data_IF_727391024039
#
_entry.id   IF_727391024039
#
_cell.length_a   1.000
_cell.length_b   1.000
_cell.length_c   1.000
_cell.angle_alpha   90.00
_cell.angle_beta   90.00
_cell.angle_gamma   90.00
#
_symmetry.space_group_name_H-M   'P 1'
#
loop_
_entity.id
_entity.type
_entity.pdbx_description
1 polymer ?
#
# COMPACT_ATOMS: atom_id res chain seq x y z
N UNK A 1 -14.58 -0.53 72.46
CA UNK A 1 -15.43 -1.34 70.88
C UNK A 1 -14.64 -0.81 69.87
N UNK A 2 -13.44 -1.11 69.19
CA UNK A 2 -12.69 -0.34 67.95
C UNK A 2 -13.20 -1.45 66.40
N UNK A 3 -13.32 -0.59 65.92
CA UNK A 3 -14.27 -0.80 64.31
C UNK A 3 -13.55 -0.63 63.51
N UNK A 4 -12.63 -1.56 62.82
CA UNK A 4 -11.63 -1.70 62.13
C UNK A 4 -12.39 -1.58 60.62
N UNK A 5 -12.28 -0.55 59.80
CA UNK A 5 -12.70 -0.37 58.52
C UNK A 5 -11.48 -0.78 57.60
N UNK A 6 -12.10 -1.63 56.90
CA UNK A 6 -11.11 -2.65 55.74
C UNK A 6 -11.57 -1.94 54.19
N UNK A 7 -10.76 -0.96 54.06
CA UNK A 7 -11.08 -0.07 52.79
C UNK A 7 -10.13 -1.37 51.46
N UNK A 8 -11.49 -2.08 50.53
CA UNK A 8 -11.05 -2.86 49.72
C UNK A 8 -10.64 -1.92 48.36
N UNK A 9 -9.53 -1.71 47.98
CA UNK A 9 -9.18 -0.85 46.63
C UNK A 9 -9.07 -1.86 45.75
N UNK A 10 -10.17 -1.91 44.74
CA UNK A 10 -10.33 -2.16 43.89
C UNK A 10 -9.97 -1.78 42.71
N UNK A 11 -8.19 -2.21 42.25
CA UNK A 11 -7.34 -1.95 41.26
C UNK A 11 -7.98 -2.49 39.87
N UNK A 12 -8.53 -1.22 39.01
CA UNK A 12 -9.32 -1.74 37.91
C UNK A 12 -8.32 -1.70 36.58
N UNK A 13 -7.75 -3.26 36.52
CA UNK A 13 -6.39 -2.97 35.19
C UNK A 13 -7.55 -2.59 34.18
N UNK A 14 -7.48 -1.35 33.61
CA UNK A 14 -8.03 -1.03 32.43
C UNK A 14 -6.88 -1.47 31.48
N UNK A 15 -7.43 -3.15 30.68
CA UNK A 15 -6.69 -3.37 29.45
C UNK A 15 -7.01 -2.47 28.23
N UNK A 16 -5.69 -1.19 28.09
CA UNK A 16 -5.97 -1.01 27.03
C UNK A 16 -5.67 -1.92 25.28
N UNK A 17 -6.61 -2.57 25.37
CA UNK A 17 -6.96 -2.66 24.04
C UNK A 17 -6.16 -2.06 22.83
N UNK A 18 -5.22 -2.05 22.22
CA UNK A 18 -4.76 -1.22 21.85
C UNK A 18 -5.23 -1.54 19.89
N UNK A 19 -6.00 -0.92 19.62
CA UNK A 19 -6.64 -1.28 18.24
C UNK A 19 -5.30 -1.27 17.52
N UNK A 20 -4.74 -1.97 17.28
CA UNK A 20 -3.69 -2.09 15.84
C UNK A 20 -4.26 -1.37 14.72
N UNK A 21 -3.85 -0.35 14.42
CA UNK A 21 -3.77 0.47 13.28
C UNK A 21 -3.41 0.01 12.24
N UNK A 22 -3.58 -0.18 10.69
CA UNK A 22 -2.68 -0.58 9.93
C UNK A 22 -2.39 0.46 9.40
N UNK A 23 -0.46 0.75 9.17
CA UNK A 23 0.27 1.62 9.07
C UNK A 23 0.11 1.99 7.57
N UNK A 24 0.16 2.99 7.12
CA UNK A 24 -0.15 3.01 5.96
C UNK A 24 1.38 4.15 4.56
N UNK A 25 1.72 4.04 4.06
CA UNK A 25 2.40 4.22 2.81
C UNK A 25 2.18 4.79 1.79
N UNK A 26 2.61 5.93 1.44
CA UNK A 26 2.57 6.55 -0.03
C UNK A 26 3.48 6.92 -0.68
N UNK A 27 3.37 6.60 -1.99
CA UNK A 27 4.94 7.05 -3.14
C UNK A 27 4.57 8.92 -2.91
N UNK A 28 5.14 9.60 -3.81
CA UNK A 28 5.17 10.69 -3.77
C UNK A 28 4.08 10.64 -5.27
N UNK A 29 3.44 12.02 -5.38
CA UNK A 29 2.89 12.07 -6.46
C UNK A 29 3.40 11.99 -7.66
N UNK A 30 3.08 11.85 -8.58
CA UNK A 30 3.70 11.66 -9.90
C UNK A 30 2.94 11.94 -11.17
N UNK A 31 2.89 13.09 -12.14
CA UNK A 31 2.29 13.33 -13.31
C UNK A 31 2.22 12.40 -14.45
N UNK A 32 1.72 11.88 -15.07
CA UNK A 32 1.40 11.42 -16.58
C UNK A 32 2.28 12.52 -17.47
N UNK A 33 2.79 11.97 -18.69
CA UNK A 33 3.21 13.12 -19.57
C UNK A 33 2.43 12.05 -21.11
N UNK A 34 2.30 12.86 -22.10
CA UNK A 34 1.18 12.29 -23.20
C UNK A 34 1.50 10.71 -23.55
N UNK A 35 2.73 10.14 -23.18
CA UNK A 35 2.74 8.88 -23.82
C UNK A 35 2.89 7.77 -23.03
N UNK A 36 2.58 8.03 -21.81
CA UNK A 36 2.12 7.14 -20.70
C UNK A 36 0.70 7.26 -20.68
N UNK A 37 0.64 5.50 -20.69
CA UNK A 37 -1.11 5.31 -20.66
C UNK A 37 -1.42 4.22 -19.70
N UNK A 38 -0.56 3.74 -18.38
CA UNK A 38 -0.58 2.91 -17.54
C UNK A 38 -0.02 3.36 -16.46
N UNK A 39 -0.75 3.20 -15.51
CA UNK A 39 0.14 3.01 -13.81
C UNK A 39 -0.12 1.99 -13.49
N UNK A 40 1.08 1.61 -12.81
CA UNK A 40 1.00 0.27 -11.28
C UNK A 40 1.50 0.49 -10.33
N UNK A 41 0.95 -0.07 -9.37
CA UNK A 41 0.81 0.36 -8.01
C UNK A 41 1.50 -1.23 -7.42
N UNK A 42 2.67 -1.52 -7.47
CA UNK A 42 3.48 -2.75 -7.41
C UNK A 42 4.10 -2.41 -5.65
N UNK A 43 4.00 -3.61 -5.20
CA UNK A 43 4.74 -3.99 -3.92
C UNK A 43 4.84 -5.29 -3.67
N UNK A 44 5.86 -5.58 -2.88
CA UNK A 44 6.59 -6.79 -2.50
C UNK A 44 7.20 -7.03 -1.40
N UNK A 45 7.04 -8.42 -0.69
CA UNK A 45 7.37 -8.25 0.87
C UNK A 45 8.62 -8.86 0.60
N UNK A 46 9.78 -7.58 1.04
CA UNK A 46 10.90 -8.30 1.22
C UNK A 46 11.69 -8.28 2.91
N UNK A 47 10.55 -9.14 3.79
CA UNK A 47 10.98 -9.50 5.03
C UNK A 47 10.91 -10.87 4.99
N UNK A 48 11.22 -11.43 6.12
CA UNK A 48 11.71 -12.83 6.57
C UNK A 48 10.29 -13.43 6.90
N UNK A 49 9.22 -12.80 6.94
CA UNK A 49 7.97 -13.07 7.52
C UNK A 49 6.47 -12.47 7.07
N UNK A 50 5.59 -13.64 6.69
CA UNK A 50 4.39 -13.12 5.61
C UNK A 50 3.84 -11.41 6.36
N UNK A 51 3.97 -10.94 5.64
CA UNK A 51 2.73 -9.18 5.91
C UNK A 51 0.62 -9.53 5.83
N UNK A 52 0.36 -9.32 6.63
CA UNK A 52 -0.77 -9.27 7.22
C UNK A 52 -1.58 -7.75 6.63
N UNK A 53 -3.41 -8.02 6.55
CA UNK A 53 -3.37 -6.72 5.92
C UNK A 53 -3.25 -5.85 4.76
N UNK A 54 -2.67 -6.58 3.89
CA UNK A 54 -1.89 -5.89 2.97
C UNK A 54 -2.68 -5.25 1.77
N UNK A 55 -2.95 -4.08 1.52
CA UNK A 55 -3.69 -3.55 0.40
C UNK A 55 -3.36 -2.61 -0.23
N UNK A 56 -3.45 -2.02 -1.88
CA UNK A 56 -2.91 -1.23 -2.38
C UNK A 56 -4.00 -0.87 -3.31
N UNK A 57 -3.91 0.73 -3.58
CA UNK A 57 -4.43 1.39 -4.36
C UNK A 57 -4.04 2.58 -4.95
N UNK A 58 -4.38 3.00 -6.00
CA UNK A 58 -4.01 4.22 -6.68
C UNK A 58 -4.65 5.57 -6.37
N UNK A 59 -4.32 6.43 -6.02
CA UNK A 59 -4.81 7.59 -5.66
C UNK A 59 -4.56 8.62 -6.86
N UNK A 60 -5.97 9.02 -7.44
CA UNK A 60 -5.29 10.60 -8.31
C UNK A 60 -5.23 11.73 -7.45
N UNK A 61 -4.82 13.04 -7.70
CA UNK A 61 -4.89 14.30 -7.10
C UNK A 61 -6.44 15.19 -6.96
N UNK A 62 -6.81 14.51 -8.39
CA UNK A 62 -8.54 14.74 -7.46
C UNK A 62 -9.27 13.98 -6.53
N UNK A 63 -8.40 12.92 -5.69
CA UNK A 63 -9.17 12.32 -4.90
C UNK A 63 -9.75 10.92 -5.26
N UNK A 64 -9.57 10.68 -6.72
CA UNK A 64 -10.54 9.35 -7.30
C UNK A 64 -9.38 8.46 -6.74
N UNK A 65 -9.93 7.10 -6.71
CA UNK A 65 -9.51 5.71 -6.11
C UNK A 65 -9.43 5.06 -6.90
N UNK A 66 -8.70 3.85 -6.99
CA UNK A 66 -8.56 2.50 -8.17
C UNK A 66 -8.15 1.81 -7.27
N UNK A 67 -8.60 1.11 -6.70
CA UNK A 67 -9.38 -0.05 -5.86
C UNK A 67 -9.87 0.21 -4.40
N UNK A 68 -9.46 -0.45 -2.70
CA UNK A 68 -8.36 -1.36 -2.63
C UNK A 68 -8.60 -2.85 -3.30
N UNK A 69 -7.52 -2.75 -3.79
CA UNK A 69 -7.00 -4.31 -3.88
C UNK A 69 -6.03 -5.27 -2.80
N UNK A 70 -7.18 -6.45 -2.51
CA UNK A 70 -6.30 -7.06 -1.79
C UNK A 70 -4.83 -8.12 -2.38
N UNK A 71 -3.97 -8.06 -1.35
CA UNK A 71 -2.72 -8.68 -1.64
C UNK A 71 -2.47 -10.11 -1.35
N UNK A 72 -1.92 -10.72 -1.80
CA UNK A 72 -1.41 -12.30 -1.41
C UNK A 72 -2.98 -13.07 -1.08
N UNK A 73 -2.95 -13.95 -0.72
CA UNK A 73 -3.94 -15.28 0.18
C UNK A 73 -4.51 -14.40 1.74
N UNK A 74 -5.70 -14.18 1.80
CA UNK A 74 -6.50 -13.51 2.69
C UNK A 74 -5.83 -12.48 3.05
N UNK A 75 -5.27 -11.58 2.31
CA UNK A 75 -4.67 -10.07 2.58
C UNK A 75 -3.03 -10.10 2.72
N UNK A 76 -2.68 -11.65 2.75
CA UNK A 76 -1.35 -11.82 3.90
C UNK A 76 -0.69 -11.90 2.45
N UNK A 77 0.62 -10.83 2.32
CA UNK A 77 1.50 -11.30 1.08
C UNK A 77 2.98 -12.06 1.76
N UNK A 78 3.42 -13.11 1.03
CA UNK A 78 4.06 -14.15 1.79
C UNK A 78 5.63 -13.49 1.28
N UNK A 79 6.59 -13.97 2.11
CA UNK A 79 8.16 -13.69 1.74
C UNK A 79 8.42 -13.67 0.79
N UNK A 80 8.97 -12.59 0.08
CA UNK A 80 9.37 -12.71 -1.64
C UNK A 80 8.34 -12.36 -2.32
N UNK A 81 6.65 -12.55 -2.35
CA UNK A 81 5.47 -12.17 -3.00
C UNK A 81 5.26 -11.05 -3.23
N UNK A 82 4.82 -10.59 -4.35
CA UNK A 82 4.79 -9.36 -5.32
C UNK A 82 3.32 -9.34 -5.63
N UNK A 83 2.72 -8.48 -5.30
CA UNK A 83 1.37 -7.71 -5.69
C UNK A 83 1.49 -6.66 -6.64
N UNK A 84 0.76 -6.21 -7.61
CA UNK A 84 0.20 -5.29 -8.28
C UNK A 84 -1.30 -4.83 -8.72
N UNK A 85 -0.85 -4.06 -8.76
CA UNK A 85 -2.54 -3.03 -9.20
C UNK A 85 -2.50 -2.16 -10.51
N UNK A 86 -2.84 -2.77 -11.93
CA UNK A 86 -2.71 -1.93 -12.79
C UNK A 86 -4.05 -1.22 -13.61
N UNK A 87 -3.83 0.08 -13.65
CA UNK A 87 -5.15 0.86 -14.50
C UNK A 87 -4.16 1.93 -15.35
N UNK A 88 -5.53 2.30 -16.47
CA UNK A 88 -5.27 3.31 -17.17
C UNK A 88 -5.18 4.43 -16.76
N UNK A 89 -4.22 5.69 -17.34
CA UNK A 89 -4.58 7.01 -16.79
C UNK A 89 -4.57 7.69 -17.81
N UNK A 90 -4.88 9.21 -17.30
CA UNK A 90 -5.24 10.07 -18.00
C UNK A 90 -3.76 11.13 -18.08
N UNK A 91 -3.26 11.18 -18.89
CA UNK A 91 -2.12 12.25 -19.11
C UNK A 91 -2.19 13.64 -18.41
N UNK A 92 -3.12 14.36 -18.46
CA UNK A 92 -3.25 15.26 -17.45
C UNK A 92 -3.19 15.07 -16.04
N UNK A 93 -3.42 13.95 -15.57
CA UNK A 93 -3.85 13.92 -14.13
C UNK A 93 -2.46 13.41 -13.23
N UNK A 94 -1.79 13.75 -12.09
CA UNK A 94 -1.31 13.20 -11.04
C UNK A 94 -1.79 12.08 -10.36
N UNK A 95 -0.87 10.99 -10.44
CA UNK A 95 -1.69 9.61 -9.67
C UNK A 95 -0.15 9.29 -8.48
N UNK A 96 -0.76 9.01 -7.35
CA UNK A 96 -0.10 8.03 -6.33
C UNK A 96 -0.36 6.96 -5.29
N UNK A 97 0.59 5.91 -5.68
CA UNK A 97 0.31 4.58 -4.76
C UNK A 97 0.15 4.78 -3.56
N UNK A 98 -0.46 3.68 -2.69
CA UNK A 98 -1.05 4.17 -1.46
C UNK A 98 -1.26 2.48 -1.07
N UNK A 99 -0.60 2.18 0.02
CA UNK A 99 -0.59 0.49 0.55
C UNK A 99 -0.15 1.00 1.98
N UNK A 100 -0.61 -0.13 2.46
CA UNK A 100 -1.31 -0.52 3.95
C UNK A 100 -1.15 -2.27 4.28
N UNK A 101 -0.72 -2.31 5.26
CA UNK A 101 -0.27 -3.54 5.41
C UNK A 101 -0.11 -2.96 7.44
N UNK A 102 -0.27 -4.36 8.14
CA UNK A 102 -0.06 -4.46 9.57
C UNK A 102 1.25 -3.86 10.19
N UNK A 103 2.21 -4.12 9.53
CA UNK A 103 3.95 -3.70 9.19
C UNK A 103 4.92 -3.20 8.15
N UNK A 104 4.65 -2.25 8.07
CA UNK A 104 5.52 -1.43 6.61
C UNK A 104 7.03 -1.35 6.97
N UNK A 105 8.07 -2.06 7.86
CA UNK A 105 9.70 -2.33 7.80
C UNK A 105 10.53 -3.04 6.74
N UNK A 106 9.58 -3.68 5.99
CA UNK A 106 10.46 -4.62 4.90
C UNK A 106 9.36 -4.78 3.89
N UNK A 107 8.25 -4.00 4.01
CA UNK A 107 7.37 -3.11 2.93
C UNK A 107 8.26 -2.15 1.92
N UNK A 108 8.55 -2.89 0.65
CA UNK A 108 8.87 -2.00 -0.97
C UNK A 108 8.07 -2.01 -1.87
N UNK A 109 7.89 -1.27 -2.67
CA UNK A 109 7.36 -1.02 -3.83
C UNK A 109 7.22 0.46 -3.75
N UNK A 110 6.42 0.86 -5.45
CA UNK A 110 5.67 2.39 -5.42
C UNK A 110 5.14 2.58 -6.71
N UNK A 111 4.72 3.84 -7.19
CA UNK A 111 4.37 3.39 -8.53
C UNK A 111 5.37 3.67 -9.88
N UNK A 112 5.07 3.21 -10.44
CA UNK A 112 5.37 2.97 -12.29
C UNK A 112 4.67 3.33 -13.33
N UNK A 113 4.98 4.07 -14.19
CA UNK A 113 3.81 4.53 -15.01
C UNK A 113 4.69 3.57 -16.55
N UNK A 114 3.91 3.24 -17.36
CA UNK A 114 4.39 2.80 -18.48
C UNK A 114 3.40 3.57 -19.40
N UNK A 115 4.19 3.13 -20.88
CA UNK A 115 4.30 3.68 -22.31
C UNK A 115 4.25 2.27 -22.84
N UNK A 116 3.32 2.49 -24.28
CA UNK A 116 3.24 1.32 -25.13
C UNK A 116 4.69 1.84 -25.60
N UNK A 117 5.53 0.56 -25.74
CA UNK A 117 6.55 0.70 -27.25
C UNK A 117 6.13 -0.18 -28.26
N UNK A 118 6.05 0.06 -29.36
CA UNK A 118 5.90 -0.54 -30.54
C UNK A 118 7.62 -1.49 -30.70
N UNK A 119 7.66 -2.86 -30.78
CA UNK A 119 8.90 -3.98 -31.15
C UNK A 119 9.29 -3.55 -32.63
N UNK A 120 10.60 -4.36 -32.65
CA UNK A 120 10.97 -4.25 -34.03
C UNK A 120 10.02 -5.41 -34.89
N UNK A 121 8.69 -6.33 -33.86
CA UNK A 121 8.32 -7.32 -34.54
C UNK A 121 6.98 -6.65 -35.01
N UNK A 122 6.81 -5.12 -34.63
CA UNK A 122 5.60 -4.72 -34.45
C UNK A 122 4.51 -4.95 -33.23
N UNK A 123 5.07 -5.96 -32.12
CA UNK A 123 4.18 -6.35 -30.49
C UNK A 123 4.24 -4.89 -30.09
N UNK A 124 3.21 -4.50 -29.33
CA UNK A 124 3.20 -3.44 -27.83
C UNK A 124 3.62 -3.62 -27.05
N UNK A 125 5.02 -3.12 -26.55
CA UNK A 125 5.11 -4.17 -25.54
C UNK A 125 5.47 -2.65 -24.14
N UNK A 126 5.24 -3.29 -22.68
CA UNK A 126 4.89 -1.80 -21.92
C UNK A 126 6.47 -1.70 -21.27
N UNK A 127 6.83 -0.46 -21.48
CA UNK A 127 8.03 0.15 -20.75
C UNK A 127 8.10 1.18 -19.55
N UNK A 128 8.40 0.90 -18.69
CA UNK A 128 8.44 1.64 -16.96
C UNK A 128 9.23 2.96 -17.65
N UNK A 129 8.58 4.03 -17.37
CA UNK A 129 9.38 5.37 -17.73
C UNK A 129 9.23 6.68 -16.58
N UNK A 130 8.84 5.65 -15.89
CA UNK A 130 8.90 6.98 -14.36
C UNK A 130 8.58 5.66 -12.97
N UNK A 131 9.27 5.95 -12.12
CA UNK A 131 8.99 4.99 -10.68
C UNK A 131 9.12 6.03 -9.47
N UNK A 132 8.08 6.07 -8.67
CA UNK A 132 7.83 6.93 -7.49
C UNK A 132 8.02 6.02 -6.56
N UNK A 133 9.00 5.56 -5.58
CA UNK A 133 9.09 4.52 -4.50
C UNK A 133 8.06 4.93 -3.54
N UNK A 134 7.53 3.81 -2.92
CA UNK A 134 6.65 4.11 -1.18
C UNK A 134 7.39 4.92 -0.56
N UNK A 135 7.24 5.80 0.53
CA UNK A 135 7.96 6.50 1.44
C UNK A 135 7.34 6.64 2.86
#
# INVERSE_FOLDING_TARGET
>A
MRTLIVAMACAGVLALSGVSQAAQIASPTIYGTFDQVLAECAVVNGGPTPLASVTIKIVSEFGETIGPMNCGSNKTLGVGEFCSLITQIDNSTAYACVATAAALANFRGGLVFHKHVQDNLGILVLHPIRFAPLR
#
